data_IF_655287899773
#
_entry.id   IF_655287899773
#
_cell.length_a   1.000
_cell.length_b   1.000
_cell.length_c   1.000
_cell.angle_alpha   90.00
_cell.angle_beta   90.00
_cell.angle_gamma   90.00
#
_symmetry.space_group_name_H-M   'P 1'
#
loop_
_entity.id
_entity.type
_entity.pdbx_description
1 polymer ?
#
# COMPACT_ATOMS: atom_id res chain seq x y z
N UNK A 1 -14.65 15.60 10.38
CA UNK A 1 -15.69 15.35 9.61
C UNK A 1 -16.10 13.48 10.06
N UNK A 2 -16.96 13.56 10.48
CA UNK A 2 -17.34 11.93 11.41
C UNK A 2 -18.05 11.29 9.92
N UNK A 3 -16.97 10.56 9.59
CA UNK A 3 -16.82 9.52 8.37
C UNK A 3 -18.18 8.74 8.87
N UNK A 4 -19.13 8.55 7.88
CA UNK A 4 -20.44 7.37 8.07
C UNK A 4 -20.44 6.19 7.69
N UNK A 5 -19.39 5.40 8.98
CA UNK A 5 -19.28 3.28 8.43
C UNK A 5 -20.53 3.43 8.11
N UNK A 6 -21.23 3.04 6.96
CA UNK A 6 -22.49 1.92 7.04
C UNK A 6 -22.54 0.52 7.03
N UNK A 7 -23.07 0.14 8.34
CA UNK A 7 -22.62 -1.22 8.75
C UNK A 7 -23.62 -1.92 7.87
N UNK A 8 -22.83 -2.79 6.77
CA UNK A 8 -24.02 -3.57 5.32
C UNK A 8 -24.07 -4.89 6.43
N UNK A 9 -25.48 -5.20 6.48
CA UNK A 9 -25.97 -5.91 6.81
C UNK A 9 -25.79 -7.10 5.83
N UNK A 10 -25.40 -8.41 6.33
CA UNK A 10 -25.36 -9.89 5.39
C UNK A 10 -25.85 -10.39 4.56
N UNK A 11 -27.47 -9.76 4.92
CA UNK A 11 -28.65 -9.53 3.33
C UNK A 11 -28.31 -8.62 2.59
N UNK A 12 -27.47 -8.06 2.40
CA UNK A 12 -27.59 -6.05 1.32
C UNK A 12 -27.14 -7.21 -0.08
N UNK A 13 -27.48 -7.11 -1.16
CA UNK A 13 -26.87 -6.95 -2.28
C UNK A 13 -25.28 -6.16 -2.55
N UNK A 14 -24.77 -6.97 -3.29
CA UNK A 14 -23.17 -5.75 -3.75
C UNK A 14 -23.98 -4.50 -4.42
N UNK A 15 -24.72 -4.70 -5.05
CA UNK A 15 -25.27 -3.46 -5.56
C UNK A 15 -25.80 -2.65 -4.66
N UNK A 16 -26.84 -2.82 -3.68
CA UNK A 16 -27.21 -1.90 -2.41
C UNK A 16 -26.51 -1.25 -1.81
N UNK A 17 -25.20 -2.25 -1.24
CA UNK A 17 -24.11 -1.65 -0.55
C UNK A 17 -23.33 -1.05 -1.21
N UNK A 18 -23.69 -0.53 -2.69
CA UNK A 18 -22.70 0.25 -3.31
C UNK A 18 -23.01 1.12 -4.14
N UNK A 19 -24.77 1.45 -3.70
CA UNK A 19 -25.61 2.95 -4.08
C UNK A 19 -25.26 3.64 -3.51
N UNK A 20 -24.86 3.74 -2.15
CA UNK A 20 -24.21 5.46 -2.01
C UNK A 20 -23.31 5.85 -2.73
N UNK A 21 -21.93 5.05 -2.75
CA UNK A 21 -21.22 5.72 -3.71
C UNK A 21 -21.64 5.63 -5.21
N UNK A 22 -22.54 5.00 -5.61
CA UNK A 22 -23.14 5.53 -6.87
C UNK A 22 -24.00 6.73 -7.37
N UNK A 23 -24.61 7.40 -5.95
CA UNK A 23 -25.53 8.21 -5.85
C UNK A 23 -24.89 9.19 -5.72
N UNK A 24 -23.74 9.61 -5.21
CA UNK A 24 -23.02 10.81 -4.99
C UNK A 24 -21.73 10.54 -4.73
N UNK A 25 -21.10 9.91 -6.03
CA UNK A 25 -19.53 9.77 -6.35
C UNK A 25 -18.60 10.67 -5.95
N UNK A 26 -19.01 12.21 -5.88
CA UNK A 26 -18.17 13.13 -5.98
C UNK A 26 -17.89 13.36 -4.17
N UNK A 27 -18.24 12.62 -3.32
CA UNK A 27 -18.30 12.64 -1.61
C UNK A 27 -17.86 11.22 -1.75
N UNK A 28 -17.69 10.08 -2.69
CA UNK A 28 -17.21 8.52 -2.61
C UNK A 28 -15.86 8.38 -2.32
N UNK A 29 -15.07 7.87 -1.45
CA UNK A 29 -13.39 7.50 -1.65
C UNK A 29 -13.40 5.75 -1.57
N UNK A 30 -12.58 5.85 -2.77
CA UNK A 30 -12.47 4.51 -3.42
C UNK A 30 -10.61 4.40 -2.85
N UNK A 31 -10.45 3.30 -2.05
CA UNK A 31 -9.17 2.99 -1.28
C UNK A 31 -8.77 1.46 -1.99
N UNK A 32 -7.73 1.19 -2.62
CA UNK A 32 -7.58 0.46 -2.97
C UNK A 32 -6.04 -0.34 -2.04
N UNK A 33 -5.78 -2.02 -2.17
CA UNK A 33 -4.78 -2.76 -1.72
C UNK A 33 -4.20 -2.80 -3.24
N UNK A 34 -2.59 -2.87 -3.65
CA UNK A 34 -1.91 -3.35 -4.18
C UNK A 34 -1.60 -5.05 -4.78
N UNK A 35 -0.99 -5.27 -3.44
CA UNK A 35 -0.22 -6.53 -3.52
C UNK A 35 -1.13 -7.57 -3.26
N UNK A 36 -1.99 -8.06 -4.57
CA UNK A 36 -2.88 -9.23 -4.56
C UNK A 36 -3.93 -9.10 -5.15
N UNK A 37 -4.38 -7.62 -5.08
CA UNK A 37 -5.33 -6.88 -5.45
C UNK A 37 -5.24 -6.44 -6.54
N UNK A 38 -4.58 -5.13 -7.14
CA UNK A 38 -4.19 -4.63 -8.25
C UNK A 38 -2.88 -5.38 -9.19
N UNK A 39 -2.47 -5.90 -8.18
CA UNK A 39 -0.83 -6.52 -9.13
C UNK A 39 -1.12 -7.43 -8.68
N UNK A 40 -0.45 -8.54 -9.37
CA UNK A 40 -0.67 -9.86 -9.03
C UNK A 40 0.92 -10.05 -7.71
N UNK A 41 0.61 -11.11 -6.94
CA UNK A 41 1.89 -11.39 -6.42
C UNK A 41 2.50 -12.15 -6.83
N UNK A 42 3.85 -11.99 -6.74
CA UNK A 42 5.32 -11.93 -7.45
C UNK A 42 6.11 -12.30 -6.58
N UNK A 43 7.36 -12.85 -7.20
CA UNK A 43 8.42 -13.65 -6.06
C UNK A 43 9.84 -12.40 -5.80
N UNK A 44 9.31 -11.04 -6.37
CA UNK A 44 10.43 -10.44 -6.52
C UNK A 44 9.76 -8.92 -6.27
N UNK A 45 9.66 -8.27 -5.21
CA UNK A 45 9.44 -7.31 -5.10
C UNK A 45 9.38 -6.07 -6.37
N UNK A 46 10.32 -6.00 -7.14
CA UNK A 46 10.77 -5.49 -7.93
C UNK A 46 9.73 -5.65 -9.36
N UNK A 47 9.18 -7.17 -9.56
CA UNK A 47 8.20 -7.60 -10.52
C UNK A 47 6.90 -7.11 -10.97
N UNK A 48 6.54 -6.53 -9.60
CA UNK A 48 4.77 -6.17 -9.29
C UNK A 48 4.77 -5.12 -10.09
N UNK A 49 3.71 -4.95 -11.19
CA UNK A 49 3.34 -4.07 -11.69
C UNK A 49 1.77 -3.93 -11.71
N UNK A 50 1.18 -3.18 -11.95
CA UNK A 50 -0.52 -3.29 -12.18
C UNK A 50 -0.42 -3.38 -13.85
N UNK A 51 -1.64 -4.20 -14.19
CA UNK A 51 -1.76 -4.45 -15.68
C UNK A 51 -2.64 -3.27 -16.22
N UNK A 52 -1.99 -2.89 -17.50
CA UNK A 52 -2.65 -1.85 -18.08
C UNK A 52 -4.30 -1.82 -18.42
N UNK A 53 -4.96 -2.68 -18.73
CA UNK A 53 -6.70 -2.62 -18.46
C UNK A 53 -6.90 -1.91 -16.91
N UNK A 54 -6.67 -2.96 -15.76
CA UNK A 54 -6.35 -2.21 -14.38
C UNK A 54 -6.53 -0.63 -14.09
N UNK A 55 -5.43 0.00 -14.88
CA UNK A 55 -4.87 0.97 -14.62
C UNK A 55 -5.77 1.63 -15.89
N UNK A 56 -6.04 1.36 -16.97
CA UNK A 56 -7.24 2.12 -17.61
C UNK A 56 -8.60 2.45 -16.43
N UNK A 57 -9.26 1.35 -16.19
CA UNK A 57 -10.23 1.05 -14.87
C UNK A 57 -9.76 2.78 -13.78
N UNK A 58 -8.49 2.28 -13.19
CA UNK A 58 -8.58 3.48 -12.19
C UNK A 58 -8.36 4.29 -12.66
N UNK A 59 -7.54 4.83 -13.59
CA UNK A 59 -8.27 6.43 -14.74
C UNK A 59 -9.47 6.61 -14.72
N UNK A 60 -10.57 6.03 -14.64
CA UNK A 60 -12.12 6.15 -14.95
C UNK A 60 -12.37 6.38 -14.12
N UNK A 61 -12.24 5.59 -12.68
CA UNK A 61 -12.78 5.62 -11.58
C UNK A 61 -12.44 7.15 -11.02
N UNK A 62 -10.93 7.58 -11.17
CA UNK A 62 -10.16 8.79 -10.47
C UNK A 62 -11.03 10.08 -10.92
N UNK A 63 -11.65 9.76 -12.44
CA UNK A 63 -12.21 10.85 -12.78
C UNK A 63 -13.75 11.06 -12.60
N UNK A 64 -14.01 10.09 -11.32
CA UNK A 64 -15.50 9.86 -11.21
C UNK A 64 -15.91 10.16 -9.40
N UNK A 65 -14.75 9.63 -8.88
CA UNK A 65 -14.85 9.64 -7.50
C UNK A 65 -14.14 10.62 -6.83
N UNK A 66 -14.79 11.48 -5.59
CA UNK A 66 -14.18 12.53 -4.84
C UNK A 66 -13.17 12.04 -4.13
N UNK A 67 -12.52 11.19 -4.09
CA UNK A 67 -11.21 10.08 -3.62
C UNK A 67 -10.38 8.96 -4.43
N UNK A 68 -9.56 8.77 -4.74
CA UNK A 68 -8.78 7.70 -5.21
C UNK A 68 -7.84 7.73 -5.10
N UNK A 69 -7.42 6.51 -3.94
CA UNK A 69 -5.74 6.22 -3.60
C UNK A 69 -5.49 4.62 -3.08
N UNK A 70 -4.39 4.50 -2.92
CA UNK A 70 -3.80 2.62 -2.74
C UNK A 70 -2.91 3.05 -1.58
N UNK A 71 -3.83 2.25 -0.66
CA UNK A 71 -3.26 1.97 0.43
C UNK A 71 -1.98 0.43 0.24
N UNK A 72 -0.91 0.97 1.20
CA UNK A 72 0.05 -0.58 1.03
C UNK A 72 1.12 -0.70 2.01
N UNK A 73 1.76 -1.98 2.27
CA UNK A 73 2.84 -2.20 3.26
C UNK A 73 3.79 -1.41 2.82
N UNK A 74 4.20 -0.63 1.18
CA UNK A 74 4.86 -0.49 0.85
C UNK A 74 5.20 1.02 0.68
N UNK A 75 6.47 1.52 0.73
CA UNK A 75 6.73 2.52 0.64
C UNK A 75 6.00 3.68 -0.47
N UNK A 76 5.14 4.73 0.10
CA UNK A 76 4.24 5.49 -0.66
C UNK A 76 4.53 5.60 -2.78
N UNK A 77 6.10 5.73 -2.43
CA UNK A 77 6.90 6.27 -3.95
C UNK A 77 6.87 5.48 -4.71
N UNK A 78 6.85 3.92 -3.84
CA UNK A 78 7.09 2.75 -4.92
C UNK A 78 5.82 2.21 -5.21
N UNK A 79 4.92 2.47 -3.95
CA UNK A 79 3.39 2.04 -4.23
C UNK A 79 3.03 2.85 -5.54
N UNK A 80 3.28 4.13 -5.77
CA UNK A 80 2.70 5.39 -6.72
C UNK A 80 4.02 4.59 -8.49
N UNK A 81 5.18 4.09 -8.01
CA UNK A 81 6.09 3.65 -9.26
C UNK A 81 5.20 2.15 -9.48
N UNK A 82 4.57 1.07 -8.95
CA UNK A 82 4.41 0.21 -9.18
C UNK A 82 2.53 0.64 -9.94
N UNK A 83 1.99 1.47 -9.25
CA UNK A 83 0.54 1.69 -10.19
C UNK A 83 0.72 2.33 -11.43
N UNK A 84 2.10 3.56 -11.12
CA UNK A 84 2.42 4.08 -12.53
C UNK A 84 0.88 5.46 -12.88
N UNK A 85 0.26 5.76 -11.23
CA UNK A 85 -0.74 6.89 -11.77
C UNK A 85 -0.16 8.03 -10.90
N UNK A 86 -0.22 9.53 -11.38
CA UNK A 86 0.38 9.94 -10.91
C UNK A 86 -0.58 10.89 -9.67
N UNK A 87 -1.92 10.65 -10.34
CA UNK A 87 -3.02 11.50 -9.84
C UNK A 87 -3.40 11.26 -8.92
N UNK A 88 -3.52 9.61 -8.30
CA UNK A 88 -3.83 8.75 -7.37
C UNK A 88 -3.25 9.53 -5.82
N UNK A 89 -3.61 9.66 -4.85
CA UNK A 89 -3.32 9.62 -3.66
C UNK A 89 -2.44 8.43 -3.22
N UNK A 90 -1.52 7.75 -2.24
CA UNK A 90 -0.99 6.99 -1.93
C UNK A 90 -0.16 7.08 -0.13
N UNK A 91 -1.09 5.69 0.64
CA UNK A 91 -1.06 5.60 1.73
C UNK A 91 0.23 4.30 1.67
N UNK A 92 1.10 4.87 2.11
CA UNK A 92 2.56 3.60 2.10
C UNK A 92 3.07 3.52 3.41
N UNK A 93 3.74 2.52 3.78
CA UNK A 93 4.46 2.15 4.73
C UNK A 93 3.41 2.14 6.11
N UNK A 94 2.38 1.09 5.68
CA UNK A 94 1.52 0.94 6.77
C UNK A 94 0.50 2.03 7.53
N UNK A 95 0.61 2.97 7.03
CA UNK A 95 -0.10 4.49 7.20
C UNK A 95 0.83 5.22 7.39
N UNK A 96 2.09 5.07 7.30
CA UNK A 96 3.25 6.11 7.82
C UNK A 96 3.62 6.93 6.92
N UNK A 97 3.06 6.59 5.56
CA UNK A 97 3.40 8.04 4.36
C UNK A 97 2.54 8.16 4.19
N UNK A 98 2.19 9.40 3.37
CA UNK A 98 1.01 9.96 2.22
C UNK A 98 1.56 10.52 1.18
N UNK A 99 1.34 10.03 0.12
CA UNK A 99 1.67 10.92 -1.22
C UNK A 99 0.76 11.85 -1.85
N UNK A 100 -0.01 13.07 -1.73
CA UNK A 100 -0.81 13.19 -2.40
C UNK A 100 -1.24 13.43 -3.74
N UNK A 101 -1.79 13.68 -4.38
CA UNK A 101 -1.88 13.56 -5.63
C UNK A 101 -1.40 14.47 -6.45
N UNK A 102 -0.22 14.29 -7.61
CA UNK A 102 0.49 15.31 -7.89
C UNK A 102 1.84 15.81 -7.17
N UNK A 103 1.72 15.30 -5.72
CA UNK A 103 2.74 15.47 -4.93
C UNK A 103 4.43 14.25 -5.24
N UNK A 104 5.61 15.49 -5.48
CA UNK A 104 6.91 14.58 -5.56
C UNK A 104 7.16 13.84 -4.43
N UNK A 105 6.67 14.19 -3.19
CA UNK A 105 7.24 13.30 -1.96
C UNK A 105 6.30 13.17 -1.11
N UNK A 106 6.32 12.13 -0.07
CA UNK A 106 5.69 11.91 0.85
C UNK A 106 5.28 12.60 2.10
N UNK A 107 4.56 12.90 2.47
CA UNK A 107 4.00 13.58 4.03
C UNK A 107 4.34 12.47 5.44
N UNK A 108 5.14 12.28 6.09
CA UNK A 108 5.66 11.07 7.28
C UNK A 108 5.04 11.88 8.09
N UNK A 109 4.56 10.24 8.94
CA UNK A 109 4.01 11.03 10.42
C UNK A 109 4.70 11.50 11.26
N UNK A 110 4.93 12.56 11.73
CA UNK A 110 5.92 12.78 12.74
C UNK A 110 6.43 12.01 13.60
N UNK A 111 5.62 10.64 14.37
CA UNK A 111 5.85 10.00 15.32
C UNK A 111 6.49 8.95 15.12
N UNK A 112 6.28 8.33 14.08
CA UNK A 112 7.04 7.68 12.90
C UNK A 112 8.28 7.92 12.76
N UNK A 113 8.48 8.97 12.40
CA UNK A 113 9.69 10.24 12.00
C UNK A 113 10.61 9.67 13.23
N UNK A 114 10.19 9.97 14.30
CA UNK A 114 11.10 9.84 15.31
C UNK A 114 11.67 8.63 15.89
N UNK A 115 11.00 7.55 15.43
CA UNK A 115 11.51 6.27 15.36
C UNK A 115 12.69 5.51 14.73
N UNK A 116 12.62 6.12 13.57
CA UNK A 116 13.49 5.69 12.32
C UNK A 116 14.63 5.31 12.88
N UNK A 117 15.46 5.83 13.67
CA UNK A 117 17.11 5.86 13.98
C UNK A 117 17.33 5.29 14.78
N UNK A 118 15.96 4.58 15.63
CA UNK A 118 15.89 3.72 16.64
C UNK A 118 15.97 2.90 16.40
N UNK A 119 14.60 2.18 15.47
CA UNK A 119 14.46 1.18 14.47
C UNK A 119 15.44 1.04 13.86
N UNK A 120 16.16 1.68 12.76
CA UNK A 120 17.66 1.50 12.16
C UNK A 120 18.79 0.64 13.14
N UNK A 121 18.98 1.54 14.25
CA UNK A 121 19.99 0.99 15.20
C UNK A 121 19.56 -0.34 16.14
N UNK A 122 18.48 -0.75 15.95
CA UNK A 122 17.91 -2.21 16.77
C UNK A 122 18.19 -3.17 15.79
N UNK A 123 17.54 -2.86 14.19
CA UNK A 123 17.54 -3.95 13.22
C UNK A 123 19.29 -3.79 12.63
N UNK A 124 19.84 -2.87 12.96
CA UNK A 124 21.51 -3.09 12.68
C UNK A 124 21.91 -4.26 13.81
N UNK A 125 21.73 -4.13 14.57
CA UNK A 125 21.91 -5.24 15.86
C UNK A 125 21.18 -6.37 16.29
N UNK A 126 20.58 -6.65 15.62
CA UNK A 126 19.11 -7.82 15.27
C UNK A 126 19.82 -8.81 14.07
N UNK A 127 20.80 -8.35 13.30
CA UNK A 127 20.61 -8.65 11.75
C UNK A 127 22.19 -9.32 12.02
N UNK A 128 22.26 -10.62 13.17
CA UNK A 128 23.59 -10.84 13.38
C UNK A 128 23.99 -11.75 11.99
N UNK A 129 25.10 -12.28 11.67
CA UNK A 129 25.57 -12.97 11.04
C UNK A 129 24.91 -14.77 11.03
N UNK A 130 24.57 -14.85 12.46
CA UNK A 130 23.96 -16.32 12.16
C UNK A 130 22.41 -16.28 11.44
N UNK A 131 21.67 -14.64 11.59
CA UNK A 131 20.97 -14.97 10.78
C UNK A 131 20.78 -14.72 9.42
N UNK A 132 22.00 -14.42 8.96
CA UNK A 132 22.19 -14.14 7.72
C UNK A 132 22.67 -15.35 6.71
N UNK A 133 22.99 -16.10 7.67
CA UNK A 133 23.34 -17.81 7.45
C UNK A 133 22.07 -18.41 6.89
N UNK A 134 21.27 -18.19 7.79
CA UNK A 134 19.91 -18.41 7.67
C UNK A 134 18.94 -17.70 6.29
N UNK A 135 19.74 -17.08 5.97
CA UNK A 135 18.77 -16.04 4.86
C UNK A 135 17.86 -15.41 4.79
N UNK A 136 17.62 -14.81 6.64
CA UNK A 136 17.13 -13.59 6.95
C UNK A 136 17.46 -12.40 6.19
N UNK A 137 16.42 -11.82 5.58
CA UNK A 137 16.92 -10.37 5.08
C UNK A 137 16.60 -9.20 5.60
N UNK A 138 17.17 -8.00 6.07
CA UNK A 138 16.26 -6.72 6.69
C UNK A 138 15.98 -6.24 5.28
N UNK A 139 14.83 -5.93 5.87
CA UNK A 139 14.04 -4.18 4.46
C UNK A 139 14.03 -3.24 5.36
N UNK A 140 15.11 -2.37 5.08
CA UNK A 140 14.72 -0.91 5.58
C UNK A 140 13.55 -0.41 4.41
N UNK A 141 12.67 -0.06 5.46
CA UNK A 141 11.51 0.79 4.82
C UNK A 141 11.70 2.40 5.84
N UNK A 142 12.92 2.78 5.95
CA UNK A 142 13.13 3.94 6.98
C UNK A 142 12.44 3.95 8.08
N UNK A 143 11.18 4.23 8.50
CA UNK A 143 10.31 4.18 9.72
C UNK A 143 10.56 2.87 10.18
N UNK A 144 10.60 1.70 9.58
CA UNK A 144 9.81 0.49 9.87
C UNK A 144 10.80 -0.48 9.43
N UNK A 145 11.44 -1.42 9.93
CA UNK A 145 12.34 -2.41 9.44
C UNK A 145 11.18 -3.45 9.44
N UNK A 146 11.34 -4.25 8.49
CA UNK A 146 10.91 -5.62 8.10
C UNK A 146 12.06 -6.86 8.18
N UNK A 147 11.53 -8.05 8.63
CA UNK A 147 12.92 -9.37 8.36
C UNK A 147 12.59 -10.11 7.67
N UNK A 148 12.31 -10.81 6.72
CA UNK A 148 11.85 -11.78 5.71
C UNK A 148 12.83 -12.93 5.95
N UNK A 149 12.44 -14.13 5.96
CA UNK A 149 13.04 -15.05 5.96
C UNK A 149 12.74 -16.06 4.75
N UNK A 150 14.03 -15.95 3.71
CA UNK A 150 13.97 -16.67 2.49
C UNK A 150 13.74 -17.97 2.66
N UNK A 151 11.92 -18.73 2.71
CA UNK A 151 11.69 -19.96 2.18
C UNK A 151 12.79 -20.42 0.96
N UNK A 152 13.72 -21.66 1.09
CA UNK A 152 14.34 -22.03 -0.09
C UNK A 152 13.38 -23.08 -0.65
N UNK A 153 12.23 -23.11 -1.43
CA UNK A 153 11.56 -23.91 -2.24
C UNK A 153 12.67 -25.32 -2.29
N UNK A 154 12.43 -26.17 -1.16
CA UNK A 154 13.39 -27.66 -1.68
C UNK A 154 12.84 -27.76 -3.10
N UNK A 155 13.56 -27.96 -4.23
CA UNK A 155 13.14 -28.40 -5.55
C UNK A 155 12.77 -30.24 -5.42
N UNK A 156 12.22 -30.79 -5.55
CA UNK A 156 12.43 -32.24 -5.29
C UNK A 156 12.68 -32.87 -5.80
#
# INVERSE_FOLDING_TARGET
>A
MRGILIPVSPAATLVEALEPLRSDPDRGAILLDIDGTLAPIVRHATDAHVPEATRALLIEIAKRYGVVGCVSGRRAATARQIVAIGTLAYVGNHGGELLRPGATRPEVDEELAAWTARVRAFAARALTPELQRLRVRGEDKEAIAASDVAVAARSP
#
